data_IF_940395084786
#
_entry.id   IF_940395084786
#
_cell.length_a   1.000
_cell.length_b   1.000
_cell.length_c   1.000
_cell.angle_alpha   90.00
_cell.angle_beta   90.00
_cell.angle_gamma   90.00
#
_symmetry.space_group_name_H-M   'P 1'
#
loop_
_entity.id
_entity.type
_entity.pdbx_description
1 polymer ?
#
# COMPACT_ATOMS: atom_id res chain seq x y z
N UNK A 1 11.29 12.88 -8.62
CA UNK A 1 10.89 11.31 -8.98
C UNK A 1 9.92 10.88 -8.35
N UNK A 2 9.15 11.24 -7.22
CA UNK A 2 8.01 10.63 -6.76
C UNK A 2 7.00 11.66 -6.15
N UNK A 3 5.85 11.18 -6.95
CA UNK A 3 4.16 12.55 -7.37
C UNK A 3 3.90 12.52 -6.30
N UNK A 4 3.89 11.79 -5.10
CA UNK A 4 3.43 11.67 -4.35
C UNK A 4 2.97 10.38 -3.66
N UNK A 5 1.88 10.51 -2.71
CA UNK A 5 1.85 9.30 -1.66
C UNK A 5 0.16 8.38 -2.35
N UNK A 6 0.47 7.70 -3.08
CA UNK A 6 -0.76 6.91 -3.80
C UNK A 6 -1.88 6.47 -2.64
N UNK A 7 -1.36 5.60 -2.09
CA UNK A 7 -2.37 4.96 -0.66
C UNK A 7 -1.02 4.66 0.62
N UNK A 8 -2.06 4.57 1.61
CA UNK A 8 -1.67 4.17 3.03
C UNK A 8 -2.28 2.75 3.01
N UNK A 9 -1.44 1.78 3.24
CA UNK A 9 -2.42 0.20 3.38
C UNK A 9 -1.98 -0.11 4.67
N UNK A 10 -2.83 -1.06 5.56
CA UNK A 10 -2.63 -1.08 6.54
C UNK A 10 -3.25 -2.78 6.28
N UNK A 11 -2.13 -3.77 6.85
CA UNK A 11 -2.86 -5.35 7.18
C UNK A 11 -4.28 -5.08 8.27
N UNK A 12 -4.88 -5.97 7.69
CA UNK A 12 -6.13 -6.10 8.75
C UNK A 12 -6.12 -7.83 8.73
N UNK A 13 -6.96 -7.75 9.91
CA UNK A 13 -7.18 -9.49 9.69
C UNK A 13 -8.80 -9.87 9.42
N UNK A 14 -9.47 -9.28 9.20
CA UNK A 14 -10.73 -9.53 9.15
C UNK A 14 -11.74 -8.14 7.99
N UNK A 15 -11.51 -8.51 6.81
CA UNK A 15 -11.71 -7.25 5.91
C UNK A 15 -12.78 -7.14 5.88
N UNK A 16 -13.65 -7.85 6.50
CA UNK A 16 -15.68 -7.25 6.65
C UNK A 16 -15.74 -6.74 7.66
N UNK A 17 -15.26 -6.65 8.39
CA UNK A 17 -15.04 -6.34 10.06
C UNK A 17 -14.72 -4.63 9.97
N UNK A 18 -13.06 -4.84 9.27
CA UNK A 18 -12.28 -3.56 8.96
C UNK A 18 -13.14 -2.60 7.94
N UNK A 19 -13.91 -3.31 7.37
CA UNK A 19 -15.03 -2.49 5.97
C UNK A 19 -16.24 -1.78 7.04
N UNK A 20 -16.57 -2.77 7.89
CA UNK A 20 -17.57 -2.34 8.55
C UNK A 20 -16.95 -0.49 9.59
N UNK A 21 -16.13 -1.23 10.38
CA UNK A 21 -15.71 0.07 10.89
C UNK A 21 -15.29 1.37 10.55
N UNK A 22 -14.67 1.11 9.20
CA UNK A 22 -14.41 2.40 8.48
C UNK A 22 -15.90 2.86 8.22
N UNK A 23 -16.33 2.34 7.86
CA UNK A 23 -17.36 3.01 6.89
C UNK A 23 -18.71 3.43 7.60
N UNK A 24 -19.04 2.53 8.66
CA UNK A 24 -20.41 2.80 10.01
C UNK A 24 -19.82 3.55 11.02
N UNK A 25 -19.02 2.79 11.41
CA UNK A 25 -18.48 3.85 12.51
C UNK A 25 -17.75 4.81 12.56
N UNK A 26 -16.54 4.90 11.67
CA UNK A 26 -16.00 6.10 11.53
C UNK A 26 -16.85 6.71 10.08
N UNK A 27 -17.67 6.85 9.31
CA UNK A 27 -18.48 7.56 8.41
C UNK A 27 -17.81 7.82 7.54
N UNK A 28 -16.81 7.02 7.14
CA UNK A 28 -15.96 6.88 5.63
C UNK A 28 -16.26 6.13 4.46
N UNK A 29 -16.38 6.84 3.48
CA UNK A 29 -17.14 5.98 2.25
C UNK A 29 -16.02 4.91 1.76
N UNK A 30 -16.79 3.70 1.02
CA UNK A 30 -16.03 2.53 0.66
C UNK A 30 -15.53 2.87 -0.92
N UNK A 31 -14.55 3.16 -1.23
CA UNK A 31 -14.55 3.53 -2.68
C UNK A 31 -14.26 2.34 -3.81
N UNK A 32 -13.68 1.44 -3.60
CA UNK A 32 -13.32 0.22 -4.08
C UNK A 32 -13.16 -0.97 -3.20
N UNK A 33 -13.20 -2.43 -3.60
CA UNK A 33 -13.48 -3.48 -3.11
C UNK A 33 -13.39 -4.42 -3.95
N UNK A 34 -12.43 -5.49 -3.39
CA UNK A 34 -11.99 -6.66 -4.35
C UNK A 34 -11.12 -7.77 -3.62
N UNK A 35 -11.71 -8.26 -3.21
CA UNK A 35 -11.72 -9.51 -2.43
C UNK A 35 -11.27 -9.55 -0.63
N UNK A 36 -10.23 -9.44 -0.74
CA UNK A 36 -9.77 -9.00 0.59
C UNK A 36 -8.90 -7.85 0.37
N UNK A 37 -9.32 -6.92 -0.39
CA UNK A 37 -8.98 -5.86 -0.29
C UNK A 37 -9.69 -4.83 -0.45
N UNK A 38 -9.76 -3.37 -0.05
CA UNK A 38 -10.86 -2.90 0.21
C UNK A 38 -9.84 -0.85 0.40
N UNK A 39 -10.50 0.08 -0.19
CA UNK A 39 -10.36 1.63 -0.24
C UNK A 39 -11.14 2.25 0.41
N UNK A 40 -10.67 2.80 1.48
CA UNK A 40 -11.76 4.27 1.77
C UNK A 40 -11.06 5.42 1.63
N UNK A 41 -12.07 6.32 1.31
CA UNK A 41 -11.54 7.55 1.14
C UNK A 41 -11.91 8.19 2.51
N UNK A 42 -10.65 8.63 2.82
CA UNK A 42 -10.45 9.52 4.23
C UNK A 42 -10.23 10.83 3.71
N UNK A 43 -10.86 11.83 3.58
CA UNK A 43 -11.17 12.88 2.81
C UNK A 43 -9.86 13.21 2.06
N UNK A 44 -10.12 12.89 0.72
CA UNK A 44 -8.90 13.25 -0.06
C UNK A 44 -7.57 11.73 -0.38
N UNK A 45 -7.19 11.27 1.25
CA UNK A 45 -6.52 10.45 1.37
C UNK A 45 -7.40 8.42 1.06
N UNK A 46 -6.43 7.86 0.28
CA UNK A 46 -7.34 6.68 -0.12
C UNK A 46 -6.20 5.87 1.16
N UNK A 47 -7.35 5.42 1.99
CA UNK A 47 -6.60 4.14 2.88
C UNK A 47 -7.03 2.79 2.23
N UNK A 48 -6.06 2.10 1.93
CA UNK A 48 -5.90 0.83 1.62
C UNK A 48 -6.40 -0.76 2.88
N UNK A 49 -7.16 -1.25 2.76
CA UNK A 49 -7.74 -2.23 3.89
C UNK A 49 -6.85 -3.61 3.19
N UNK A 50 -5.85 -4.65 3.78
CA UNK A 50 -5.11 -5.36 3.22
C UNK A 50 -5.66 -6.65 4.20
N UNK A 51 -6.75 -7.50 3.54
CA UNK A 51 -6.68 -8.35 4.44
C UNK A 51 -6.08 -9.88 3.63
N UNK A 52 -4.83 -9.24 2.78
CA UNK A 52 -4.50 -10.81 2.04
C UNK A 52 -3.15 -10.96 2.71
N UNK A 53 -2.50 -10.25 3.74
CA UNK A 53 -1.50 -10.29 4.73
C UNK A 53 -1.78 -10.02 5.77
N UNK A 54 -2.12 -11.02 6.61
CA UNK A 54 -2.39 -10.88 8.26
C UNK A 54 -1.40 -10.20 8.46
N UNK A 55 -2.00 -9.18 9.72
CA UNK A 55 -0.39 -8.50 10.42
C UNK A 55 0.26 -9.19 10.91
N UNK A 56 0.27 -10.57 11.44
CA UNK A 56 1.19 -11.55 12.26
C UNK A 56 1.86 -11.59 10.80
N UNK A 57 1.79 -11.50 9.20
CA UNK A 57 2.58 -12.41 8.68
C UNK A 57 3.89 -11.20 8.50
N UNK A 58 3.63 -10.20 9.06
CA UNK A 58 4.82 -9.14 8.49
C UNK A 58 5.37 -8.74 10.28
N UNK A 59 5.32 -9.29 11.50
CA UNK A 59 5.56 -8.99 12.08
C UNK A 59 4.91 -7.51 13.18
N UNK A 60 5.01 -7.23 12.59
CA UNK A 60 4.59 -5.50 12.84
C UNK A 60 3.42 -5.16 12.65
N UNK A 61 2.57 -5.28 11.67
CA UNK A 61 1.17 -5.08 11.35
C UNK A 61 1.27 -3.35 11.08
N UNK A 62 2.21 -2.98 10.64
CA UNK A 62 1.76 -1.51 10.75
C UNK A 62 1.54 -0.72 9.16
N UNK A 63 1.41 0.60 9.24
CA UNK A 63 0.70 0.99 7.97
C UNK A 63 1.89 0.94 7.13
N UNK A 64 1.62 0.99 5.64
CA UNK A 64 2.39 1.15 4.29
C UNK A 64 2.36 2.42 3.57
N UNK A 65 3.00 3.10 3.16
CA UNK A 65 3.00 4.24 3.03
C UNK A 65 3.61 3.60 1.33
N UNK A 66 2.64 4.02 0.39
CA UNK A 66 2.82 3.52 -0.66
C UNK A 66 2.90 4.92 -2.33
N UNK A 67 4.12 5.36 -2.62
CA UNK A 67 4.31 6.62 -3.08
C UNK A 67 4.18 6.14 -5.16
N UNK A 68 3.29 7.20 -5.49
CA UNK A 68 3.79 6.82 -7.06
C UNK A 68 4.74 7.80 -7.51
N UNK A 69 5.87 7.15 -8.73
CA UNK A 69 6.63 6.96 -9.31
C UNK A 69 6.14 8.51 -10.40
N UNK A 70 6.76 9.56 -10.73
CA UNK A 70 6.70 10.48 -11.87
C UNK A 70 7.25 9.82 -13.45
N UNK A 71 7.99 8.71 -12.83
CA UNK A 71 8.36 8.10 -14.31
C UNK A 71 8.35 6.42 -14.54
N UNK A 72 8.51 5.90 -15.54
CA UNK A 72 8.25 4.51 -15.38
C UNK A 72 8.89 3.48 -13.89
N UNK A 73 8.65 2.53 -13.68
CA UNK A 73 8.89 1.78 -12.22
C UNK A 73 10.07 1.65 -12.54
N UNK A 74 10.73 0.67 -13.22
CA UNK A 74 11.92 0.40 -13.64
C UNK A 74 12.65 1.47 -13.42
N UNK A 75 12.57 2.67 -14.03
CA UNK A 75 13.73 3.64 -14.07
C UNK A 75 13.44 4.62 -12.56
N UNK A 76 12.67 4.25 -12.38
CA UNK A 76 12.35 5.06 -10.49
C UNK A 76 13.04 4.24 -9.66
N UNK A 77 12.98 2.62 -9.73
CA UNK A 77 13.83 1.75 -9.39
C UNK A 77 15.65 1.85 -8.93
N UNK A 78 15.99 1.70 -10.09
CA UNK A 78 17.34 2.26 -10.48
C UNK A 78 18.05 3.30 -10.23
N UNK A 79 17.22 4.42 -10.28
CA UNK A 79 17.47 5.75 -9.56
C UNK A 79 18.30 5.20 -8.10
N UNK A 80 16.90 4.88 -7.58
CA UNK A 80 17.06 4.93 -6.15
C UNK A 80 18.05 3.67 -6.03
N UNK A 81 18.30 3.09 -6.19
CA UNK A 81 19.58 1.63 -6.11
C UNK A 81 20.69 2.87 -6.27
N UNK A 82 20.53 3.22 -7.37
CA UNK A 82 22.02 4.21 -7.60
C UNK A 82 22.30 5.11 -6.36
N UNK A 83 21.25 5.47 -5.55
CA UNK A 83 21.49 6.26 -4.70
C UNK A 83 21.48 5.51 -2.72
N UNK A 84 21.52 4.05 -3.61
CA UNK A 84 22.24 3.55 -2.18
C UNK A 84 20.31 3.06 -1.25
N UNK A 85 19.13 3.18 -1.92
CA UNK A 85 18.04 2.77 -1.77
C UNK A 85 17.93 0.94 -1.93
N UNK A 86 17.49 0.40 -1.07
CA UNK A 86 17.38 -1.20 -1.28
C UNK A 86 16.41 -1.78 -1.86
N UNK A 87 16.12 -2.32 -2.54
CA UNK A 87 15.07 -2.94 -3.40
C UNK A 87 15.23 -4.47 -3.42
N UNK A 88 14.86 -4.74 -2.10
CA UNK A 88 15.11 -6.51 -1.88
C UNK A 88 14.36 -7.64 -2.52
N UNK A 89 13.22 -7.20 -3.24
CA UNK A 89 12.64 -7.87 -3.94
C UNK A 89 12.23 -8.02 -5.13
N UNK A 90 12.98 -6.84 -6.16
CA UNK A 90 12.85 -6.15 -7.15
C UNK A 90 11.13 -5.59 -7.58
N UNK A 91 10.92 -5.79 -8.51
CA UNK A 91 9.81 -5.39 -9.00
C UNK A 91 8.63 -6.56 -9.09
N UNK A 92 7.56 -6.68 -8.25
CA UNK A 92 7.05 -7.50 -7.90
C UNK A 92 5.45 -7.56 -8.70
N UNK A 93 5.08 -8.79 -9.54
CA UNK A 93 4.06 -8.31 -10.57
C UNK A 93 2.45 -8.55 -10.07
N UNK A 94 1.36 -7.61 -9.96
CA UNK A 94 0.43 -8.28 -9.36
C UNK A 94 -1.20 -8.02 -10.50
N UNK A 95 -2.43 -8.91 -10.26
CA UNK A 95 -3.22 -8.55 -11.51
C UNK A 95 -3.61 -6.87 -11.18
N UNK A 96 -3.40 -6.20 -10.47
CA UNK A 96 -4.03 -4.88 -10.55
C UNK A 96 -2.29 -4.34 -10.62
N UNK A 97 -1.54 -4.65 -11.02
CA UNK A 97 -0.32 -3.85 -11.21
C UNK A 97 1.21 -3.76 -10.75
N UNK A 98 1.80 -3.26 -10.53
CA UNK A 98 3.54 -3.29 -10.27
C UNK A 98 3.80 -2.80 -9.01
N UNK A 99 4.53 -3.34 -8.01
CA UNK A 99 5.25 -2.65 -6.96
C UNK A 99 6.10 -2.99 -6.88
N UNK A 100 7.39 -2.00 -5.94
CA UNK A 100 8.27 -2.54 -5.74
C UNK A 100 8.54 -1.89 -4.05
N UNK A 101 8.81 -2.51 -3.05
CA UNK A 101 9.26 -2.41 -1.64
C UNK A 101 10.88 -1.88 -1.42
N UNK A 102 10.53 -0.88 -0.38
CA UNK A 102 11.74 -0.05 -0.48
C UNK A 102 11.97 -0.34 0.87
N UNK A 103 13.74 -0.55 1.05
CA UNK A 103 13.69 -0.29 2.82
C UNK A 103 15.04 0.88 2.81
N UNK A 104 14.79 1.79 3.81
CA UNK A 104 15.66 2.30 4.38
C UNK A 104 16.85 2.10 4.50
N UNK A 105 18.06 2.15 3.86
CA UNK A 105 19.44 2.20 3.61
C UNK A 105 19.58 2.67 5.16
N UNK A 106 20.46 2.15 5.89
CA UNK A 106 20.95 2.33 7.12
C UNK A 106 21.95 0.98 7.05
#
# INVERSE_FOLDING_TARGET
>A
MLKGIAVVWMPVQDIEWAKGFYRDTLGLPITKEDGEWAEVDANGFTLGLNGREPSGARGEGGPVVTFQPEAGLEETVNDLQSQGVKVPAGISEHPWGRVATLVEGL
#
